data_IF_260754456892
#
_entry.id   IF_260754456892
#
_cell.length_a   1.000
_cell.length_b   1.000
_cell.length_c   1.000
_cell.angle_alpha   90.00
_cell.angle_beta   90.00
_cell.angle_gamma   90.00
#
_symmetry.space_group_name_H-M   'P 1'
#
loop_
_entity.id
_entity.type
_entity.pdbx_description
1 polymer ?
#
# COMPACT_ATOMS: atom_id res chain seq x y z
N UNK A 1 49.69 -26.87 94.54
CA UNK A 1 49.48 -28.01 93.72
C UNK A 1 48.54 -27.46 92.72
N UNK A 2 49.22 -27.08 91.43
CA UNK A 2 48.58 -26.37 90.40
C UNK A 2 47.87 -27.45 89.14
N UNK A 3 47.21 -27.35 88.75
CA UNK A 3 46.21 -28.44 87.76
C UNK A 3 46.03 -27.42 86.82
N UNK A 4 46.41 -27.45 85.10
CA UNK A 4 46.69 -26.71 84.49
C UNK A 4 45.62 -27.88 83.69
N UNK A 5 44.34 -26.53 83.43
CA UNK A 5 43.43 -26.89 82.52
C UNK A 5 43.54 -26.36 80.90
N UNK A 6 43.96 -27.58 80.04
CA UNK A 6 44.39 -26.84 78.66
C UNK A 6 43.03 -26.71 77.82
N UNK A 7 42.35 -25.95 77.18
CA UNK A 7 41.14 -25.91 76.63
C UNK A 7 41.76 -26.60 75.29
N UNK A 8 41.37 -27.07 74.28
CA UNK A 8 41.41 -27.38 73.10
C UNK A 8 40.61 -26.74 72.72
N UNK A 9 40.63 -25.53 71.65
CA UNK A 9 39.88 -25.10 70.75
C UNK A 9 39.52 -25.89 69.43
N UNK A 10 38.82 -25.88 69.17
CA UNK A 10 38.01 -26.66 67.65
C UNK A 10 37.75 -26.11 66.64
N UNK A 11 39.00 -25.76 65.39
CA UNK A 11 39.33 -25.40 64.42
C UNK A 11 38.27 -25.93 62.81
N UNK A 12 37.31 -25.87 63.47
CA UNK A 12 36.44 -27.05 61.90
C UNK A 12 35.06 -26.27 61.81
N UNK A 13 34.83 -25.43 62.95
CA UNK A 13 33.35 -24.74 62.38
C UNK A 13 33.77 -23.20 62.00
N UNK A 14 34.27 -22.32 61.44
CA UNK A 14 34.85 -21.58 60.55
C UNK A 14 34.53 -21.10 59.25
N UNK A 15 34.29 -22.33 58.64
CA UNK A 15 34.41 -22.45 57.08
C UNK A 15 33.33 -22.48 56.37
N UNK A 16 31.73 -22.54 56.70
CA UNK A 16 30.50 -22.81 56.19
C UNK A 16 29.74 -21.55 55.85
N UNK A 17 30.78 -20.35 56.66
CA UNK A 17 29.11 -18.52 55.82
C UNK A 17 29.73 -18.06 55.39
N UNK A 18 30.47 -18.16 54.44
CA UNK A 18 31.43 -17.26 53.40
C UNK A 18 31.15 -17.30 52.26
N UNK A 19 30.14 -18.63 51.87
CA UNK A 19 29.28 -18.80 50.38
C UNK A 19 28.26 -18.00 49.87
N UNK A 20 27.42 -17.50 50.79
CA UNK A 20 25.94 -17.24 50.83
C UNK A 20 25.73 -16.37 50.33
N UNK A 21 26.75 -15.06 49.90
CA UNK A 21 26.86 -13.90 49.77
C UNK A 21 26.91 -13.09 48.08
N UNK A 22 27.19 -14.17 47.08
CA UNK A 22 27.75 -13.67 45.66
C UNK A 22 26.41 -14.02 44.51
N UNK A 23 25.29 -14.32 45.13
CA UNK A 23 24.16 -14.91 44.15
C UNK A 23 23.20 -14.46 43.70
N UNK A 24 23.45 -12.82 44.01
CA UNK A 24 21.77 -11.78 44.08
C UNK A 24 22.48 -10.31 43.22
N UNK A 25 23.27 -10.77 42.00
CA UNK A 25 23.62 -8.93 41.29
C UNK A 25 23.23 -9.70 39.75
N UNK A 26 22.12 -10.51 39.04
CA UNK A 26 21.62 -10.32 37.76
C UNK A 26 21.07 -9.25 37.54
N UNK A 27 22.36 -8.58 36.48
CA UNK A 27 21.53 -6.96 36.12
C UNK A 27 19.84 -7.72 35.27
N UNK A 28 18.47 -6.89 35.79
CA UNK A 28 17.50 -7.01 35.52
C UNK A 28 17.58 -7.35 34.01
N UNK A 29 17.50 -7.95 33.51
CA UNK A 29 17.19 -8.18 31.89
C UNK A 29 16.36 -7.45 31.48
N UNK A 30 17.02 -6.58 30.18
CA UNK A 30 15.91 -5.64 29.19
C UNK A 30 14.71 -6.61 29.06
N UNK A 31 13.90 -6.35 29.55
CA UNK A 31 13.01 -7.11 28.99
C UNK A 31 12.31 -6.18 27.86
N UNK A 32 12.39 -6.41 26.67
CA UNK A 32 11.54 -5.81 25.72
C UNK A 32 10.09 -6.20 25.85
N UNK A 33 9.66 -4.42 25.89
CA UNK A 33 8.10 -4.92 25.33
C UNK A 33 7.81 -5.56 24.40
N UNK A 34 6.08 -6.22 23.97
CA UNK A 34 6.19 -6.67 23.32
C UNK A 34 5.57 -5.74 22.48
N UNK A 35 5.96 -6.04 20.96
CA UNK A 35 5.59 -4.76 19.96
C UNK A 35 4.40 -4.13 19.84
N UNK A 36 4.28 -3.30 19.87
CA UNK A 36 2.64 -2.82 20.15
C UNK A 36 1.95 -2.96 18.75
N UNK A 37 0.82 -3.98 18.65
CA UNK A 37 0.01 -3.88 17.30
C UNK A 37 -0.77 -3.22 17.02
N UNK A 38 -0.47 -2.59 15.85
CA UNK A 38 -1.13 -1.45 14.69
C UNK A 38 -1.89 -2.16 13.94
N UNK A 39 -2.89 -1.70 13.45
CA UNK A 39 -3.66 -2.39 12.36
C UNK A 39 -4.23 -1.35 11.48
N UNK A 40 -3.37 -1.22 10.10
CA UNK A 40 -4.20 -0.54 8.70
C UNK A 40 -5.30 -1.16 7.73
N UNK A 41 -6.11 -0.55 7.37
CA UNK A 41 -6.96 -0.96 6.11
C UNK A 41 -6.29 -0.87 5.27
N UNK A 42 -7.07 -1.49 4.23
CA UNK A 42 -6.86 -1.29 3.09
C UNK A 42 -7.90 -1.68 1.79
N UNK A 43 -8.11 -1.07 0.97
CA UNK A 43 -8.90 -1.26 0.17
C UNK A 43 -9.19 -2.89 -0.85
N UNK A 44 -10.18 -3.38 -0.26
CA UNK A 44 -10.25 -5.25 -0.63
C UNK A 44 -10.35 -5.79 -1.87
N UNK A 45 -10.67 -4.66 -2.67
CA UNK A 45 -11.18 -5.12 -4.46
C UNK A 45 -10.47 -3.92 -5.13
N UNK A 46 -8.94 -3.67 -5.05
CA UNK A 46 -8.35 -2.93 -6.09
C UNK A 46 -7.08 -3.45 -6.11
N UNK A 47 -7.11 -5.02 -7.36
CA UNK A 47 -6.18 -5.40 -7.54
C UNK A 47 -5.56 -4.47 -8.91
N UNK A 48 -4.30 -4.81 -8.84
CA UNK A 48 -3.04 -5.72 -8.18
C UNK A 48 -2.39 -4.60 -6.74
N UNK A 49 -3.31 -3.93 -6.13
CA UNK A 49 -3.00 -2.95 -5.19
C UNK A 49 -3.05 -3.72 -4.05
N UNK A 50 -4.20 -3.37 -4.06
CA UNK A 50 -4.52 -4.44 -2.59
C UNK A 50 -6.15 -5.08 -2.66
N UNK A 51 -6.25 -5.96 -2.57
CA UNK A 51 -7.46 -6.75 -2.95
C UNK A 51 -7.78 -7.93 -2.25
N UNK A 52 -8.55 -8.89 -1.78
CA UNK A 52 -9.22 -10.68 -1.83
C UNK A 52 -8.93 -11.25 -2.63
N UNK A 53 -8.49 -12.22 -2.80
CA UNK A 53 -8.37 -13.66 -3.48
C UNK A 53 -8.06 -15.21 -2.49
N UNK A 54 -8.82 -15.71 -2.99
CA UNK A 54 -9.03 -16.70 -2.39
C UNK A 54 -9.23 -16.82 -0.73
N UNK A 55 -9.65 -15.61 -0.17
CA UNK A 55 -9.63 -15.21 1.43
C UNK A 55 -8.07 -14.75 1.79
N UNK A 56 -7.49 -14.88 1.29
CA UNK A 56 -6.38 -13.32 1.03
C UNK A 56 -6.21 -12.47 0.78
N UNK A 57 -5.55 -11.88 1.66
CA UNK A 57 -5.85 -10.40 1.58
C UNK A 57 -4.18 -9.68 1.00
N UNK A 58 -4.06 -9.34 -0.46
CA UNK A 58 -2.53 -9.39 -1.16
C UNK A 58 -2.94 -8.19 -1.73
N UNK A 59 -1.47 -7.95 -2.65
CA UNK A 59 -1.29 -6.47 -3.87
C UNK A 59 -0.03 -5.74 -3.35
N UNK A 60 0.15 -5.17 -4.06
CA UNK A 60 1.60 -4.18 -4.42
C UNK A 60 1.74 -3.40 -3.07
N UNK A 61 0.92 -2.94 -2.74
CA UNK A 61 0.64 -1.98 -1.66
C UNK A 61 1.27 -2.89 -0.13
N UNK A 62 0.43 -4.05 -0.57
CA UNK A 62 -0.16 -4.75 1.22
C UNK A 62 1.44 -5.33 1.29
N UNK A 63 2.23 -5.53 -0.25
CA UNK A 63 3.65 -6.11 0.23
C UNK A 63 4.33 -4.98 0.64
N UNK A 64 4.38 -3.97 0.56
CA UNK A 64 5.33 -2.85 0.54
C UNK A 64 5.39 -2.65 1.77
N UNK A 65 4.01 -2.54 2.43
CA UNK A 65 3.80 -2.13 3.83
C UNK A 65 4.06 -3.23 4.83
N UNK A 66 4.18 -4.52 4.09
CA UNK A 66 4.86 -5.85 5.18
C UNK A 66 6.38 -5.91 5.20
N UNK A 67 6.88 -5.30 3.67
CA UNK A 67 8.31 -5.29 4.05
C UNK A 67 8.69 -4.14 4.86
N UNK A 68 8.17 -2.86 4.72
CA UNK A 68 8.59 -1.66 5.62
C UNK A 68 8.74 -2.19 6.76
N UNK A 69 7.43 -2.23 7.16
CA UNK A 69 7.30 -2.97 8.96
C UNK A 69 8.26 -3.67 9.59
N UNK A 70 8.78 -4.88 8.81
CA UNK A 70 10.20 -5.58 9.11
C UNK A 70 11.40 -4.62 9.57
N UNK A 71 11.49 -3.33 9.51
CA UNK A 71 11.91 -2.66 9.64
C UNK A 71 11.51 -1.70 11.33
N UNK A 72 10.73 -2.68 11.69
CA UNK A 72 9.99 -1.66 12.65
C UNK A 72 9.72 -2.48 14.14
N UNK A 73 10.99 -2.85 14.70
CA UNK A 73 10.87 -4.19 15.32
C UNK A 73 9.97 -3.34 16.89
N UNK A 74 9.36 -2.20 17.66
CA UNK A 74 8.95 -1.93 18.08
C UNK A 74 6.80 -2.28 17.97
N UNK A 75 7.14 -2.07 16.63
CA UNK A 75 5.52 -2.68 16.20
C UNK A 75 5.80 -3.82 15.15
N UNK A 76 4.36 -4.74 15.45
CA UNK A 76 3.78 -5.88 15.18
C UNK A 76 2.54 -4.66 14.04
N UNK A 77 2.80 -4.82 12.54
CA UNK A 77 2.04 -4.40 11.85
C UNK A 77 0.96 -5.76 10.85
N UNK A 78 -0.70 -5.49 11.62
CA UNK A 78 -1.55 -5.85 10.67
C UNK A 78 -2.11 -5.30 9.57
N UNK A 79 -1.98 -6.15 8.39
CA UNK A 79 -3.26 -5.43 7.44
C UNK A 79 -4.20 -6.36 7.60
N UNK A 80 -5.18 -5.18 7.28
CA UNK A 80 -6.38 -5.65 7.00
C UNK A 80 -7.70 -5.35 5.77
N UNK A 81 -8.40 -6.26 5.11
CA UNK A 81 -8.89 -5.63 4.47
C UNK A 81 -10.21 -5.23 4.70
N UNK A 82 -10.69 -4.04 3.80
CA UNK A 82 -12.21 -3.21 3.85
C UNK A 82 -12.69 -2.60 2.74
N UNK A 83 -13.90 -2.66 2.82
CA UNK A 83 -14.67 -2.46 1.68
C UNK A 83 -14.14 -0.36 1.40
N UNK A 84 -13.71 -0.02 0.22
CA UNK A 84 -13.28 1.42 0.34
C UNK A 84 -14.31 2.74 0.95
N UNK A 85 -15.53 2.37 0.90
CA UNK A 85 -16.34 3.39 1.43
C UNK A 85 -16.23 3.61 2.90
N UNK A 86 -16.46 2.16 3.47
CA UNK A 86 -16.12 2.08 4.64
C UNK A 86 -15.40 2.16 5.47
N UNK A 87 -14.22 1.76 4.47
CA UNK A 87 -12.78 2.17 4.89
C UNK A 87 -12.90 3.66 5.42
N UNK A 88 -13.26 4.68 4.23
CA UNK A 88 -13.34 6.25 4.47
C UNK A 88 -14.39 6.33 5.46
N UNK A 89 -15.93 6.08 5.77
CA UNK A 89 -16.02 6.19 6.96
C UNK A 89 -16.05 6.10 8.48
N UNK A 90 -15.52 4.87 8.10
CA UNK A 90 -14.62 4.74 9.46
C UNK A 90 -13.56 5.64 9.73
N UNK A 91 -12.53 5.51 8.84
CA UNK A 91 -11.62 6.74 9.29
C UNK A 91 -12.01 8.24 9.29
N UNK A 92 -12.79 8.70 8.70
CA UNK A 92 -13.60 10.11 9.28
C UNK A 92 -14.13 9.86 10.83
N UNK A 93 -14.45 9.11 11.08
CA UNK A 93 -15.59 8.47 12.34
C UNK A 93 -14.42 8.20 13.35
N UNK A 94 -12.81 8.21 13.33
CA UNK A 94 -12.12 7.76 13.72
C UNK A 94 -11.87 6.36 14.76
N UNK A 95 -13.05 5.52 13.91
CA UNK A 95 -13.01 4.21 14.18
C UNK A 95 -11.62 3.17 13.95
N UNK A 96 -11.19 3.76 12.90
CA UNK A 96 -9.66 3.01 12.56
C UNK A 96 -9.01 4.09 12.25
N UNK A 97 -7.71 3.56 13.28
CA UNK A 97 -6.43 4.31 12.89
C UNK A 97 -5.66 4.92 11.65
N UNK A 98 -5.77 3.81 10.33
CA UNK A 98 -5.37 4.26 9.73
C UNK A 98 -5.83 3.20 7.87
N UNK A 99 -5.81 4.04 6.82
CA UNK A 99 -6.10 3.49 5.60
C UNK A 99 -5.56 3.82 4.76
N UNK A 100 -5.01 2.35 3.85
CA UNK A 100 -4.42 2.72 2.68
C UNK A 100 -5.04 2.39 1.56
N UNK A 101 -5.26 2.89 -0.38
CA UNK A 101 -4.40 3.79 -0.41
C UNK A 101 -5.29 5.07 -0.84
N UNK A 102 -5.39 5.88 -0.49
CA UNK A 102 -5.94 7.40 -0.63
C UNK A 102 -5.05 7.95 -1.10
N UNK A 103 -5.31 9.06 -2.30
CA UNK A 103 -4.56 10.29 -3.07
C UNK A 103 -5.04 11.40 -1.60
N UNK A 104 -4.37 12.46 -1.90
CA UNK A 104 -4.48 13.82 -1.62
C UNK A 104 -5.93 14.38 -1.85
N UNK A 105 -6.97 14.76 -0.86
CA UNK A 105 -7.72 15.73 -1.24
C UNK A 105 -8.17 16.29 0.04
N UNK A 106 -9.07 17.81 -0.61
CA UNK A 106 -8.73 18.65 0.47
C UNK A 106 -9.82 18.82 1.29
N UNK A 107 -11.24 17.70 0.24
CA UNK A 107 -12.48 17.45 0.93
C UNK A 107 -12.61 16.52 2.53
N UNK A 108 -10.65 15.68 2.23
CA UNK A 108 -10.55 15.22 3.58
C UNK A 108 -9.59 15.68 4.57
N UNK A 109 -10.47 16.94 5.11
CA UNK A 109 -10.09 17.64 6.27
C UNK A 109 -9.79 16.57 7.47
N UNK A 110 -10.49 15.27 7.62
CA UNK A 110 -10.39 14.19 8.79
C UNK A 110 -9.03 13.16 9.04
N UNK A 111 -8.14 13.54 7.65
CA UNK A 111 -7.35 13.03 7.23
C UNK A 111 -5.97 13.91 8.33
N UNK A 112 -5.14 13.12 8.70
CA UNK A 112 -4.04 14.33 9.59
C UNK A 112 -3.02 13.09 10.29
N UNK A 113 -1.77 12.86 10.13
CA UNK A 113 -1.05 13.58 8.88
C UNK A 113 -1.50 12.17 7.57
N UNK A 114 -0.98 12.31 6.33
CA UNK A 114 -0.54 11.13 5.92
C UNK A 114 0.84 10.73 5.86
N UNK A 115 1.02 9.47 5.24
CA UNK A 115 2.36 8.97 5.20
C UNK A 115 3.28 9.81 4.09
N UNK A 116 4.59 9.09 4.43
CA UNK A 116 5.21 8.70 2.61
C UNK A 116 4.88 8.56 2.04
N UNK A 117 4.67 9.00 0.37
CA UNK A 117 4.26 8.10 -0.41
C UNK A 117 4.44 7.26 -0.73
N UNK A 118 3.11 5.98 -1.18
CA UNK A 118 3.46 4.96 -0.55
C UNK A 118 3.69 4.13 -2.69
N UNK A 119 3.35 4.74 -3.51
CA UNK A 119 3.46 4.90 -5.02
C UNK A 119 2.67 5.96 -5.43
N UNK A 120 2.96 5.94 -6.82
CA UNK A 120 2.60 6.92 -7.96
C UNK A 120 1.60 6.15 -8.45
N UNK A 121 0.28 6.68 -8.86
CA UNK A 121 -0.83 5.77 -9.83
C UNK A 121 -0.68 6.72 -11.14
N UNK A 122 -0.83 6.06 -11.98
CA UNK A 122 -1.08 7.24 -13.49
C UNK A 122 -2.62 6.08 -14.32
N UNK A 123 -3.34 6.87 -14.24
CA UNK A 123 -4.47 7.23 -15.62
C UNK A 123 -3.40 7.68 -16.97
N UNK A 124 -3.42 6.04 -17.80
CA UNK A 124 -3.22 6.45 -19.03
C UNK A 124 -4.02 6.27 -20.20
N UNK A 125 -3.79 6.46 -21.55
CA UNK A 125 -4.70 6.00 -22.25
C UNK A 125 -4.63 5.17 -22.99
N UNK A 126 -5.16 3.96 -22.94
CA UNK A 126 -4.73 3.07 -24.11
C UNK A 126 -5.37 3.00 -25.14
N UNK A 127 -5.14 2.90 -26.28
CA UNK A 127 -5.57 2.61 -28.13
C UNK A 127 -5.44 1.52 -28.82
N UNK A 128 -6.16 1.12 -29.47
CA UNK A 128 -6.05 0.02 -30.35
C UNK A 128 -5.53 0.24 -31.55
N UNK A 129 -4.61 -0.63 -32.15
CA UNK A 129 -3.26 -0.40 -33.12
C UNK A 129 -4.16 0.10 -34.14
N UNK A 130 -5.29 -0.22 -34.78
CA UNK A 130 -5.83 0.18 -35.67
C UNK A 130 -5.99 1.99 -35.92
N UNK A 131 -6.18 2.50 -34.29
CA UNK A 131 -6.23 4.11 -34.47
C UNK A 131 -4.67 4.82 -34.49
N UNK A 132 -3.79 4.50 -34.04
CA UNK A 132 -2.72 4.81 -33.95
C UNK A 132 -1.89 4.36 -35.56
N UNK A 133 -2.64 4.08 -36.11
CA UNK A 133 -1.93 4.08 -38.06
C UNK A 133 -1.74 5.48 -38.37
N UNK A 134 -2.54 6.53 -37.59
CA UNK A 134 -2.30 7.66 -38.29
C UNK A 134 -2.02 7.90 -36.68
N UNK A 135 -0.38 9.02 -37.11
CA UNK A 135 0.23 9.77 -35.71
C UNK A 135 -0.45 10.76 -34.62
N UNK A 136 -0.38 10.37 -33.41
CA UNK A 136 -1.21 10.96 -33.05
C UNK A 136 -0.33 11.59 -31.44
N UNK A 137 0.23 13.02 -31.12
CA UNK A 137 1.10 12.80 -30.76
C UNK A 137 0.13 14.16 -29.41
N UNK A 138 -0.59 14.85 -30.29
CA UNK A 138 -1.20 16.27 -29.36
C UNK A 138 -2.48 15.67 -28.94
N UNK A 139 -2.32 15.41 -27.66
CA UNK A 139 -3.88 15.53 -26.97
C UNK A 139 -4.33 17.11 -26.20
N UNK A 140 -5.71 16.68 -26.70
CA UNK A 140 -6.77 16.08 -27.12
C UNK A 140 -6.88 15.82 -28.50
N UNK A 141 -6.44 17.39 -29.29
CA UNK A 141 -6.23 17.54 -30.62
C UNK A 141 -6.53 16.49 -31.35
N UNK A 142 -5.43 15.75 -31.59
CA UNK A 142 -5.26 14.64 -32.66
C UNK A 142 -6.00 13.07 -32.46
N UNK A 143 -6.47 13.50 -31.02
CA UNK A 143 -8.13 12.20 -30.46
C UNK A 143 -9.50 12.58 -31.16
N UNK A 144 -9.49 13.56 -31.56
CA UNK A 144 -11.08 14.42 -31.89
C UNK A 144 -11.77 13.43 -32.18
N UNK A 145 -12.85 13.13 -32.01
CA UNK A 145 -14.02 12.59 -32.62
C UNK A 145 -13.99 10.85 -32.22
N UNK A 146 -12.38 10.46 -31.08
CA UNK A 146 -12.42 9.10 -31.32
C UNK A 146 -13.53 8.82 -29.59
N UNK A 147 -13.93 7.39 -29.21
CA UNK A 147 -14.71 7.26 -28.43
C UNK A 147 -13.65 6.45 -27.06
N UNK A 148 -13.75 7.25 -26.44
CA UNK A 148 -12.87 6.59 -25.18
C UNK A 148 -13.72 6.06 -23.83
N UNK A 149 -13.55 4.38 -23.98
CA UNK A 149 -13.84 3.55 -22.77
C UNK A 149 -13.49 4.11 -21.72
N UNK A 150 -14.34 4.59 -20.52
CA UNK A 150 -14.02 4.36 -19.37
C UNK A 150 -14.68 3.71 -18.01
N UNK A 151 -14.03 3.19 -17.09
CA UNK A 151 -14.64 3.17 -15.63
C UNK A 151 -15.83 3.50 -15.11
N UNK A 152 -16.83 2.87 -14.88
CA UNK A 152 -18.27 3.46 -14.07
C UNK A 152 -17.74 4.13 -12.52
N UNK A 153 -17.94 5.14 -12.44
CA UNK A 153 -17.75 6.13 -11.22
C UNK A 153 -15.73 6.15 -10.99
N UNK A 154 -15.43 5.97 -11.63
CA UNK A 154 -13.86 6.45 -11.84
C UNK A 154 -13.37 7.98 -12.18
N UNK A 155 -12.74 8.61 -10.96
CA UNK A 155 -12.44 9.70 -11.20
C UNK A 155 -11.59 10.11 -11.67
N UNK A 156 -12.09 10.89 -13.04
CA UNK A 156 -11.26 10.70 -13.96
C UNK A 156 -10.27 12.30 -14.65
N UNK A 157 -9.36 12.40 -15.16
CA UNK A 157 -8.32 14.03 -14.81
C UNK A 157 -9.66 14.53 -15.67
N UNK A 158 -8.95 15.95 -15.18
CA UNK A 158 -9.83 17.26 -15.98
C UNK A 158 -9.07 17.21 -17.58
N UNK A 159 -8.07 16.77 -17.65
CA UNK A 159 -7.49 16.65 -18.86
C UNK A 159 -8.27 15.72 -20.01
N UNK A 160 -8.76 14.85 -19.33
CA UNK A 160 -10.03 13.69 -19.93
C UNK A 160 -11.55 14.27 -20.31
N UNK A 161 -11.86 15.19 -18.95
CA UNK A 161 -13.39 15.72 -19.05
C UNK A 161 -13.57 16.81 -19.51
N UNK A 162 -12.78 17.40 -19.77
CA UNK A 162 -13.08 18.91 -20.33
C UNK A 162 -12.86 19.00 -21.27
N UNK A 163 -11.70 18.00 -22.21
CA UNK A 163 -12.37 18.11 -23.65
C UNK A 163 -13.15 17.20 -24.37
N UNK A 164 -13.82 16.21 -23.35
CA UNK A 164 -15.23 15.64 -23.50
C UNK A 164 -16.74 15.86 -23.27
N UNK A 165 -16.06 17.39 -22.09
CA UNK A 165 -17.37 18.53 -22.31
C UNK A 165 -17.89 19.20 -23.37
N UNK A 166 -16.44 19.46 -24.29
CA UNK A 166 -16.38 20.10 -25.17
C UNK A 166 -16.43 19.63 -26.59
N UNK A 167 -16.86 17.94 -26.59
CA UNK A 167 -17.70 17.51 -27.59
C UNK A 167 -16.76 17.03 -28.26
N UNK A 168 -15.02 17.30 -27.93
CA UNK A 168 -14.09 17.05 -28.72
C UNK A 168 -13.69 15.57 -29.11
N UNK A 169 -14.66 14.77 -27.62
CA UNK A 169 -14.25 13.65 -27.70
C UNK A 169 -15.35 12.55 -26.86
N UNK A 170 -15.51 11.50 -27.20
CA UNK A 170 -16.98 10.37 -27.08
C UNK A 170 -16.55 10.10 -25.49
N UNK A 171 -17.01 9.84 -24.89
CA UNK A 171 -17.00 8.91 -23.63
C UNK A 171 -17.99 7.97 -23.37
N UNK A 172 -17.58 6.46 -23.11
CA UNK A 172 -18.24 5.70 -23.05
C UNK A 172 -18.00 4.75 -21.97
N UNK A 173 -18.73 4.67 -20.98
CA UNK A 173 -18.85 4.24 -19.38
C UNK A 173 -18.99 2.38 -19.26
N UNK A 174 -17.98 1.71 -18.81
CA UNK A 174 -18.60 0.34 -19.19
C UNK A 174 -17.99 -0.10 -16.98
N UNK A 175 -18.71 -1.14 -16.85
CA UNK A 175 -18.21 -1.45 -15.75
C UNK A 175 -17.25 -2.35 -15.57
N UNK A 176 -15.85 -1.42 -15.13
CA UNK A 176 -14.39 -2.20 -14.70
C UNK A 176 -13.68 -2.13 -16.38
N UNK A 177 -12.22 -3.14 -15.56
CA UNK A 177 -11.50 -3.13 -16.76
C UNK A 177 -11.69 -4.08 -17.89
N UNK A 178 -12.13 -5.04 -17.62
CA UNK A 178 -12.52 -6.28 -18.38
C UNK A 178 -13.51 -5.86 -19.26
N UNK A 179 -14.66 -5.19 -18.76
CA UNK A 179 -15.54 -4.73 -19.93
C UNK A 179 -15.21 -4.05 -21.19
N UNK A 180 -14.19 -2.83 -20.48
CA UNK A 180 -13.60 -2.17 -21.19
C UNK A 180 -12.11 -2.58 -22.31
N UNK A 181 -11.78 -3.22 -22.08
CA UNK A 181 -10.57 -4.03 -22.34
C UNK A 181 -11.17 -5.26 -23.56
N UNK A 182 -12.14 -5.39 -23.13
CA UNK A 182 -12.73 -6.61 -24.35
C UNK A 182 -13.17 -5.40 -25.55
N UNK A 183 -13.83 -4.16 -25.23
CA UNK A 183 -14.53 -3.24 -26.51
C UNK A 183 -13.37 -3.18 -26.90
N UNK A 184 -12.26 -2.49 -26.15
CA UNK A 184 -11.05 -1.92 -27.03
C UNK A 184 -10.57 -3.30 -28.21
N UNK A 185 -10.45 -4.51 -27.46
CA UNK A 185 -10.05 -5.69 -28.44
C UNK A 185 -11.05 -5.89 -29.91
N UNK A 186 -12.57 -5.83 -29.07
CA UNK A 186 -13.34 -5.71 -30.60
C UNK A 186 -13.92 -4.40 -31.18
N UNK A 187 -13.13 -3.29 -31.41
CA UNK A 187 -13.15 -1.92 -31.70
C UNK A 187 -14.25 -1.51 -31.49
N UNK A 188 -14.90 -1.56 -30.33
CA UNK A 188 -15.86 -0.57 -30.11
C UNK A 188 -15.87 0.26 -29.42
N UNK A 189 -15.00 0.54 -29.19
CA UNK A 189 -14.47 2.24 -28.45
C UNK A 189 -13.08 2.51 -29.14
N UNK A 190 -12.11 3.10 -29.49
CA UNK A 190 -11.28 3.85 -30.19
C UNK A 190 -9.67 3.51 -28.84
N UNK A 191 -9.77 3.81 -28.07
CA UNK A 191 -9.37 4.21 -26.60
C UNK A 191 -9.90 3.87 -25.55
N UNK A 192 -9.08 3.32 -24.22
CA UNK A 192 -9.56 3.11 -23.53
C UNK A 192 -8.77 3.92 -21.90
N UNK A 193 -9.13 4.63 -20.77
CA UNK A 193 -8.41 5.47 -20.35
C UNK A 193 -8.94 4.58 -18.66
N UNK A 194 -7.90 4.04 -18.23
CA UNK A 194 -7.77 3.75 -16.93
C UNK A 194 -6.69 3.94 -15.96
N UNK A 195 -6.31 3.65 -14.97
CA UNK A 195 -4.74 3.16 -14.29
C UNK A 195 -4.62 2.20 -15.43
N UNK A 196 -2.83 2.15 -15.39
CA UNK A 196 -1.84 1.26 -15.70
C UNK A 196 -2.18 0.14 -14.97
N UNK A 197 -1.12 0.05 -14.14
CA UNK A 197 -1.69 -1.38 -13.01
C UNK A 197 -2.91 -1.94 -13.20
N UNK A 198 -3.67 -1.49 -13.35
CA UNK A 198 -4.94 -2.34 -13.11
C UNK A 198 -5.66 -2.80 -14.50
N UNK A 199 -5.04 -1.88 -15.29
CA UNK A 199 -5.75 -2.68 -17.09
C UNK A 199 -4.85 -3.34 -17.73
N UNK A 200 -3.68 -3.33 -17.18
CA UNK A 200 -2.68 -4.39 -17.51
C UNK A 200 -2.36 -5.90 -16.71
N UNK A 201 -3.00 -5.70 -15.45
CA UNK A 201 -3.22 -6.80 -14.54
C UNK A 201 -4.68 -7.10 -15.37
N UNK A 202 -6.00 -7.00 -15.43
CA UNK A 202 -6.46 -7.34 -16.17
C UNK A 202 -6.52 -8.21 -17.59
N UNK A 203 -6.13 -7.34 -18.53
CA UNK A 203 -5.59 -7.71 -19.48
C UNK A 203 -4.31 -8.81 -19.49
N UNK A 204 -3.51 -9.38 -18.50
CA UNK A 204 -3.15 -10.10 -18.00
C UNK A 204 -4.04 -11.38 -17.99
N UNK A 205 -5.05 -11.60 -17.35
CA UNK A 205 -5.99 -12.83 -16.98
C UNK A 205 -6.51 -12.73 -17.91
N UNK A 206 -7.06 -11.75 -18.73
CA UNK A 206 -7.59 -11.87 -20.05
C UNK A 206 -6.98 -12.58 -21.05
N UNK A 207 -5.69 -12.27 -21.27
CA UNK A 207 -4.41 -12.77 -22.09
C UNK A 207 -4.95 -13.94 -23.39
N UNK A 208 -5.36 -15.20 -22.87
CA UNK A 208 -6.11 -16.28 -23.63
C UNK A 208 -7.03 -15.49 -24.86
N UNK A 209 -8.02 -14.97 -24.01
CA UNK A 209 -9.29 -13.90 -24.63
C UNK A 209 -8.59 -13.08 -25.47
N UNK A 210 -7.90 -12.11 -25.44
CA UNK A 210 -7.37 -10.94 -25.91
C UNK A 210 -6.81 -11.67 -26.83
N UNK A 211 -5.78 -12.81 -27.32
CA UNK A 211 -5.00 -13.21 -28.01
C UNK A 211 -6.20 -14.02 -28.93
N UNK A 212 -7.09 -14.42 -28.93
CA UNK A 212 -7.85 -14.47 -29.96
C UNK A 212 -8.48 -13.45 -31.00
N UNK A 213 -8.59 -12.63 -30.58
CA UNK A 213 -8.88 -11.04 -31.27
C UNK A 213 -7.69 -10.59 -31.68
N UNK A 214 -6.34 -11.34 -32.03
CA UNK A 214 -5.41 -10.50 -31.95
C UNK A 214 -4.49 -8.86 -31.42
N UNK A 215 -5.60 -8.94 -30.65
CA UNK A 215 -5.22 -7.67 -29.76
C UNK A 215 -3.85 -7.95 -28.30
N UNK A 216 -3.22 -6.35 -28.58
CA UNK A 216 -2.50 -6.61 -27.70
C UNK A 216 -2.83 -4.71 -27.07
N UNK A 217 -2.22 -4.98 -25.46
CA UNK A 217 -2.85 -3.51 -24.89
C UNK A 217 -1.20 -2.74 -25.56
N UNK A 218 -1.80 -1.80 -25.91
CA UNK A 218 -0.57 -0.59 -26.47
C UNK A 218 -0.72 0.99 -25.31
N UNK A 219 0.31 0.99 -24.61
CA UNK A 219 -0.27 2.38 -24.08
C UNK A 219 0.26 3.29 -24.93
N UNK A 220 -0.32 4.36 -25.40
CA UNK A 220 0.15 5.58 -25.95
C UNK A 220 0.32 7.02 -25.05
N UNK A 221 -0.43 7.48 -23.96
CA UNK A 221 -0.10 8.97 -23.63
C UNK A 221 -0.41 8.60 -22.15
N UNK A 222 0.03 9.38 -21.03
CA UNK A 222 -0.53 9.71 -19.63
C UNK A 222 -1.07 11.05 -19.36
N UNK A 223 -2.35 10.45 -18.99
CA UNK A 223 -3.33 11.42 -18.82
C UNK A 223 -3.13 12.05 -17.35
N UNK A 224 -2.79 11.67 -16.20
CA UNK A 224 -2.10 12.02 -14.98
C UNK A 224 -2.10 11.15 -14.06
N UNK A 225 -1.09 11.57 -13.17
CA UNK A 225 -0.38 10.85 -12.03
C UNK A 225 -0.42 11.34 -10.51
N UNK A 226 -0.88 10.65 -10.29
CA UNK A 226 -1.24 10.84 -8.27
C UNK A 226 -0.54 9.88 -7.93
N UNK A 227 0.16 10.45 -6.37
CA UNK A 227 0.76 9.72 -5.03
C UNK A 227 -0.96 9.44 -4.15
N UNK A 228 -0.10 8.18 -3.90
CA UNK A 228 -1.06 7.61 -2.65
C UNK A 228 0.00 7.64 -1.21
N UNK A 229 -0.73 7.48 -0.44
CA UNK A 229 -0.37 7.23 0.80
C UNK A 229 -1.24 6.51 1.81
N UNK A 230 -0.48 6.43 3.23
CA UNK A 230 -1.54 5.81 3.97
C UNK A 230 -2.08 6.94 4.84
N UNK A 231 -3.38 6.83 4.96
CA UNK A 231 -3.90 8.53 5.69
C UNK A 231 -4.71 7.63 6.95
N UNK A 232 -3.93 8.66 7.75
CA UNK A 232 -3.92 8.94 9.69
C UNK A 232 -5.01 9.80 9.98
N UNK A 233 -6.08 8.73 11.00
CA UNK A 233 -7.01 9.62 11.22
C UNK A 233 -7.09 10.66 12.18
N UNK A 234 -7.57 12.17 11.48
CA UNK A 234 -7.34 12.97 12.83
C UNK A 234 -7.76 12.87 14.09
N UNK A 235 -9.32 12.02 14.10
CA UNK A 235 -9.66 11.85 15.44
C UNK A 235 -9.03 10.76 16.15
N UNK A 236 -8.42 9.71 15.62
CA UNK A 236 -7.64 8.61 16.41
C UNK A 236 -6.49 8.74 16.62
N UNK A 237 -6.02 9.13 17.92
CA UNK A 237 -5.06 9.50 18.47
C UNK A 237 -4.35 8.90 19.43
N UNK A 238 -3.92 7.42 19.34
CA UNK A 238 -3.13 6.86 20.65
C UNK A 238 -1.62 7.11 20.99
N UNK A 239 -1.35 7.02 22.01
CA UNK A 239 -0.03 7.25 22.08
C UNK A 239 1.43 7.12 21.54
N UNK A 240 1.21 5.98 20.75
CA UNK A 240 2.05 5.41 19.69
C UNK A 240 1.88 6.37 18.55
N UNK A 241 0.76 6.95 18.44
CA UNK A 241 0.24 7.75 16.52
C UNK A 241 1.85 7.92 15.99
N UNK A 242 2.65 9.05 16.96
CA UNK A 242 3.45 9.80 16.04
C UNK A 242 4.32 9.60 15.81
N UNK A 243 4.97 8.38 16.87
CA UNK A 243 5.99 7.42 17.11
C UNK A 243 6.34 6.02 16.06
N UNK A 244 4.95 5.56 15.51
CA UNK A 244 4.81 4.56 14.62
C UNK A 244 4.66 5.59 13.21
N UNK A 245 3.90 6.44 12.83
CA UNK A 245 4.09 7.46 11.75
C UNK A 245 5.67 7.56 11.49
N UNK A 246 6.33 8.28 12.40
CA UNK A 246 7.96 8.55 12.02
C UNK A 246 8.70 7.19 11.55
N UNK A 247 8.12 6.45 12.75
CA UNK A 247 9.19 5.09 11.90
C UNK A 247 8.49 4.55 10.63
N UNK A 248 7.27 4.16 10.50
CA UNK A 248 6.78 4.14 9.17
C UNK A 248 7.55 4.50 7.41
N UNK A 249 6.94 6.29 7.91
CA UNK A 249 7.72 6.96 7.01
C UNK A 249 8.97 6.65 6.84
N UNK A 250 10.34 6.47 7.90
CA UNK A 250 11.57 6.18 7.40
C UNK A 250 12.02 5.01 6.90
N UNK A 251 10.93 4.02 7.63
CA UNK A 251 10.66 2.35 6.48
C UNK A 251 10.53 2.47 4.96
N UNK A 252 9.59 2.79 4.59
CA UNK A 252 9.29 3.25 3.49
C UNK A 252 10.24 4.43 2.80
N UNK A 253 10.65 5.21 3.23
CA UNK A 253 11.96 5.96 2.28
C UNK A 253 13.19 5.09 1.97
N UNK A 254 13.33 4.30 3.43
CA UNK A 254 14.57 3.63 3.49
C UNK A 254 14.04 2.61 2.18
N UNK A 255 13.03 1.83 1.82
CA UNK A 255 12.57 0.61 0.98
C UNK A 255 12.76 1.23 -0.18
N UNK A 256 12.47 2.27 -0.65
CA UNK A 256 12.68 3.41 -1.80
C UNK A 256 13.87 3.14 -2.20
N UNK A 257 14.43 3.97 -1.15
CA UNK A 257 16.28 3.86 -1.50
C UNK A 257 16.98 2.89 -2.01
N UNK A 258 16.56 1.80 -0.94
CA UNK A 258 17.40 0.75 -1.55
C UNK A 258 16.74 -0.45 -2.52
N UNK A 259 15.83 0.41 -3.46
CA UNK A 259 15.69 -0.35 -4.72
C UNK A 259 14.46 -1.67 -4.54
N UNK A 260 14.15 -1.94 -3.29
CA UNK A 260 13.15 -2.94 -2.59
C UNK A 260 12.00 -2.62 -3.10
N UNK A 261 11.28 -1.59 -2.69
CA UNK A 261 10.11 -0.96 -3.49
C UNK A 261 10.02 -1.58 -4.98
N UNK A 262 11.21 -0.77 -5.50
CA UNK A 262 10.91 -0.65 -7.30
C UNK A 262 10.38 -2.34 -7.43
N UNK A 263 11.50 -3.38 -7.06
CA UNK A 263 11.48 -4.67 -7.15
C UNK A 263 10.03 -5.15 -7.08
N UNK A 264 9.36 -4.85 -5.74
CA UNK A 264 8.32 -5.72 -5.70
C UNK A 264 6.68 -4.55 -6.61
N UNK A 265 6.91 -3.18 -6.91
CA UNK A 265 6.25 -2.56 -7.80
C UNK A 265 6.60 -3.76 -8.73
N UNK A 266 7.76 -4.13 -9.72
CA UNK A 266 8.00 -4.26 -11.27
C UNK A 266 7.15 -6.30 -11.21
N UNK A 267 6.98 -6.28 -9.80
CA UNK A 267 6.58 -7.88 -9.82
C UNK A 267 5.03 -8.11 -9.81
N UNK A 268 4.57 -6.92 -10.00
CA UNK A 268 3.38 -6.66 -10.37
C UNK A 268 2.55 -5.80 -11.33
N UNK A 269 3.48 -5.05 -11.59
CA UNK A 269 3.26 -4.03 -12.95
C UNK A 269 3.76 -4.89 -14.35
N UNK A 270 4.58 -5.05 -14.76
CA UNK A 270 5.37 -6.13 -15.26
C UNK A 270 4.59 -6.38 -16.33
#
# INVERSE_FOLDING_TARGET
MLVRMICKIDLRRAGACLLAAACAMAPPGIGHAAPQTVILYGDDDYAPYSYVENGVFKGMYVDILRQAAMSMPDYRLELQPRPWKRGLDALEKGQVFGLFPPGRKTERSYVQPYSAVLYRESVVLFCHEAVMRTPRTRFPADFAGLTIGVNTGFLLSEKLMAPAREGLLHLEAAKGNEANLKKLALRRIDCYASDRGAARHTARQLQGELATYGFALHEVLELSSEATYIAYSARNTPAYKADFIAQMNAALLALRHSGQQARIEQAYLR
#
